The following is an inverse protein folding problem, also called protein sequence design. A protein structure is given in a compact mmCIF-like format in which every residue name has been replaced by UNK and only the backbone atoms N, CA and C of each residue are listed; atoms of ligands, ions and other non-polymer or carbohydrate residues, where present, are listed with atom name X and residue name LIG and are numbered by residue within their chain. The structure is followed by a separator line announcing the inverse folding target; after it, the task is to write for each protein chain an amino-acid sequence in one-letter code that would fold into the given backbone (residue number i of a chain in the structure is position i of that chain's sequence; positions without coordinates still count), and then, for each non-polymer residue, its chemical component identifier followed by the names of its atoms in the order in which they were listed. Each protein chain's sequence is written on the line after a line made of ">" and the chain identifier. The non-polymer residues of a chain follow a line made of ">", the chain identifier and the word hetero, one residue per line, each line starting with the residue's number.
data_IF_175082207679
#
_entry.id   IF_175082207679
#
_cell.length_a   1.000
_cell.length_b   1.000
_cell.length_c   1.000
_cell.angle_alpha   90.00
_cell.angle_beta   90.00
_cell.angle_gamma   90.00
#
_symmetry.space_group_name_H-M   'P 1'
#
loop_
_entity.id
_entity.type
_entity.pdbx_description
1 polymer ?
#
# COMPACT_ATOMS: atom_id res chain seq x y z
N UNK A 1 0.26 16.79 14.39
CA UNK A 1 1.64 16.02 14.09
C UNK A 1 2.05 16.10 15.82
N UNK A 2 3.40 14.95 16.01
CA UNK A 2 3.76 14.70 17.10
C UNK A 2 3.05 13.64 18.04
N UNK A 3 1.85 13.05 17.74
CA UNK A 3 1.42 12.04 18.55
C UNK A 3 1.73 10.70 18.38
N UNK A 4 2.61 10.59 17.45
CA UNK A 4 3.43 8.88 17.89
C UNK A 4 2.50 8.27 16.69
N UNK A 5 1.68 8.84 16.02
CA UNK A 5 0.84 7.70 15.02
C UNK A 5 1.70 6.85 13.41
N UNK A 6 2.06 8.13 13.18
CA UNK A 6 3.31 7.33 12.40
C UNK A 6 4.17 6.65 12.74
N UNK A 7 5.17 6.82 13.98
CA UNK A 7 6.25 5.99 14.87
C UNK A 7 5.29 4.47 15.25
N UNK A 8 4.19 4.52 15.77
CA UNK A 8 3.32 3.50 15.70
C UNK A 8 2.97 2.57 14.99
N UNK A 9 2.78 3.10 13.11
CA UNK A 9 2.46 2.71 12.27
C UNK A 9 4.05 1.84 11.58
N UNK A 10 4.73 2.69 12.05
CA UNK A 10 6.13 1.97 11.44
C UNK A 10 6.67 0.86 12.41
N UNK A 11 6.84 1.52 13.57
CA UNK A 11 6.53 -0.36 14.01
C UNK A 11 5.54 -1.66 13.47
N UNK A 12 4.19 -1.59 13.16
CA UNK A 12 3.61 -2.63 12.63
C UNK A 12 4.34 -2.70 11.00
N UNK A 13 4.99 -1.69 10.47
CA UNK A 13 5.63 -2.04 9.15
C UNK A 13 7.28 -2.64 9.02
N UNK A 14 7.40 -2.55 10.47
CA UNK A 14 9.25 -2.98 10.57
C UNK A 14 10.05 -2.13 10.28
N UNK A 15 9.78 -1.07 10.30
CA UNK A 15 10.92 -0.28 10.29
C UNK A 15 11.57 0.47 11.17
N UNK A 16 10.81 0.35 12.26
CA UNK A 16 11.19 0.51 13.85
C UNK A 16 10.60 -0.62 14.94
N UNK A 17 11.41 -0.84 16.00
CA UNK A 17 11.25 -1.96 16.74
C UNK A 17 10.87 -0.86 18.11
N UNK A 18 10.00 -2.09 18.60
CA UNK A 18 9.64 -1.57 19.79
C UNK A 18 10.31 -1.42 21.11
N UNK A 19 10.44 -0.81 22.02
CA UNK A 19 11.69 -0.78 23.30
C UNK A 19 10.86 -1.56 23.91
N UNK A 20 9.56 -1.41 24.49
CA UNK A 20 8.86 -1.89 25.55
C UNK A 20 7.16 -2.66 24.73
N UNK A 21 7.07 -3.30 24.79
CA UNK A 21 5.31 -4.24 24.98
C UNK A 21 5.44 -5.42 24.00
N UNK A 22 4.25 -5.30 22.91
CA UNK A 22 4.38 -6.47 22.24
C UNK A 22 3.14 -6.32 21.26
N UNK A 23 3.74 -6.86 19.74
CA UNK A 23 2.59 -6.71 18.90
C UNK A 23 2.04 -8.00 18.89
N UNK A 24 0.64 -8.29 18.54
CA UNK A 24 -0.34 -9.64 18.52
C UNK A 24 -0.84 -9.17 17.10
N UNK A 25 -0.63 -10.98 16.89
CA UNK A 25 -1.39 -10.79 15.06
C UNK A 25 -2.06 -12.30 15.31
N UNK A 26 -3.45 -12.17 15.37
CA UNK A 26 -4.62 -13.13 15.83
C UNK A 26 -3.86 -13.54 17.17
N UNK A 27 -4.03 -12.98 17.78
CA UNK A 27 -3.91 -13.34 19.34
C UNK A 27 -2.35 -13.71 20.13
N UNK A 28 -1.40 -13.74 18.79
CA UNK A 28 0.05 -14.45 18.96
C UNK A 28 0.74 -13.48 19.27
N UNK A 29 1.90 -13.39 20.04
CA UNK A 29 2.72 -12.45 20.20
C UNK A 29 3.59 -12.67 18.65
N UNK A 30 4.04 -11.81 18.04
CA UNK A 30 4.95 -11.45 17.42
C UNK A 30 6.00 -10.61 17.03
N UNK A 31 7.06 -11.22 16.48
CA UNK A 31 8.48 -9.92 16.19
C UNK A 31 8.62 -9.53 15.16
N UNK A 32 8.24 -8.58 14.94
CA UNK A 32 8.17 -8.01 13.42
C UNK A 32 9.55 -6.86 13.54
N UNK A 33 11.29 -7.18 12.68
CA UNK A 33 12.04 -6.45 12.83
C UNK A 33 12.76 -5.92 11.60
N UNK A 34 11.83 -5.83 10.32
CA UNK A 34 11.47 -5.60 8.82
C UNK A 34 10.82 -5.71 8.41
N UNK A 35 10.53 -4.98 7.49
CA UNK A 35 9.46 -4.77 6.17
C UNK A 35 8.99 -6.47 5.51
N UNK A 36 10.02 -7.02 5.64
CA UNK A 36 9.76 -8.58 5.27
C UNK A 36 8.88 -8.88 6.14
N UNK A 37 9.36 -9.33 7.68
CA UNK A 37 8.45 -9.84 8.49
C UNK A 37 6.91 -9.13 8.35
N UNK A 38 7.02 -7.93 8.44
CA UNK A 38 5.41 -7.32 8.43
C UNK A 38 4.87 -7.79 7.22
N UNK A 39 5.44 -8.05 6.13
CA UNK A 39 4.97 -8.34 5.13
C UNK A 39 4.54 -10.40 5.09
N UNK A 40 5.22 -11.00 6.09
CA UNK A 40 4.52 -12.22 6.55
C UNK A 40 3.56 -12.19 6.80
N UNK A 41 3.26 -11.04 7.72
CA UNK A 41 1.69 -11.04 8.20
C UNK A 41 0.99 -10.35 7.72
N UNK A 42 0.98 -10.63 6.22
CA UNK A 42 0.04 -9.79 5.28
C UNK A 42 -0.02 -8.47 5.76
N UNK A 43 1.05 -7.43 6.32
CA UNK A 43 0.89 -5.49 6.54
C UNK A 43 1.76 -4.97 5.61
N UNK A 44 1.08 -4.51 4.80
CA UNK A 44 1.56 -3.71 3.70
C UNK A 44 1.65 -2.15 3.85
N UNK A 45 2.07 -1.48 3.90
CA UNK A 45 2.50 0.37 4.37
C UNK A 45 2.90 0.88 3.17
N UNK A 46 2.14 1.97 2.99
CA UNK A 46 2.22 2.97 1.48
C UNK A 46 2.80 4.47 2.39
N UNK A 47 4.04 4.31 2.28
CA UNK A 47 4.28 6.21 2.50
C UNK A 47 3.68 7.25 1.86
N UNK A 48 3.81 8.25 2.98
CA UNK A 48 3.15 8.98 2.04
C UNK A 48 4.23 9.87 0.62
N UNK A 49 6.03 8.93 0.57
CA UNK A 49 7.10 9.60 -0.09
C UNK A 49 7.23 8.20 -1.02
N UNK A 50 6.61 8.56 -2.07
CA UNK A 50 6.56 6.98 -3.36
C UNK A 50 8.20 7.16 -2.96
N UNK A 51 8.89 5.68 -3.54
CA UNK A 51 9.63 4.81 -4.10
C UNK A 51 9.81 3.69 -4.94
N UNK A 52 9.36 4.70 -6.19
CA UNK A 52 9.51 4.14 -7.09
C UNK A 52 10.61 4.32 -8.20
N UNK A 53 11.22 4.02 -9.24
CA UNK A 53 11.98 3.98 -9.70
C UNK A 53 11.26 4.51 -11.19
N UNK A 54 11.78 5.56 -11.10
CA UNK A 54 10.95 6.83 -12.52
C UNK A 54 11.19 6.20 -13.81
N UNK A 55 12.14 5.64 -13.97
CA UNK A 55 12.68 5.11 -15.67
C UNK A 55 12.04 3.14 -15.99
N UNK A 56 11.47 2.84 -14.46
CA UNK A 56 10.37 1.67 -14.76
C UNK A 56 9.39 1.61 -14.82
N UNK A 57 8.67 0.92 -15.85
CA UNK A 57 7.33 1.38 -15.80
C UNK A 57 6.53 0.75 -14.35
N UNK A 58 5.03 0.16 -14.32
CA UNK A 58 4.80 0.28 -13.07
C UNK A 58 4.86 -1.30 -12.95
N UNK A 59 4.10 -2.46 -13.60
CA UNK A 59 4.60 -3.61 -13.47
C UNK A 59 6.09 -3.89 -12.84
N UNK A 60 7.00 -3.05 -13.77
CA UNK A 60 8.51 -3.15 -13.83
C UNK A 60 8.92 -2.95 -11.74
N UNK A 61 7.94 -1.70 -11.41
CA UNK A 61 8.38 -1.00 -9.72
C UNK A 61 7.76 -2.18 -8.77
N UNK A 62 6.43 -2.89 -9.11
CA UNK A 62 5.39 -3.69 -8.30
C UNK A 62 6.47 -4.87 -8.11
N UNK A 63 6.75 -5.64 -9.24
CA UNK A 63 7.85 -6.85 -9.29
C UNK A 63 9.14 -6.33 -8.76
N UNK A 64 9.53 -5.60 -8.56
CA UNK A 64 11.12 -5.19 -8.17
C UNK A 64 11.06 -5.87 -6.61
N UNK A 65 12.27 -6.44 -6.50
CA UNK A 65 12.76 -7.15 -5.01
C UNK A 65 12.07 -8.37 -4.94
N UNK A 66 11.16 -8.68 -5.58
CA UNK A 66 10.45 -10.32 -5.57
C UNK A 66 11.43 -11.11 -5.57
N UNK A 67 11.60 -11.52 -5.15
CA UNK A 67 12.09 -13.80 -5.17
C UNK A 67 11.38 -14.67 -5.47
N UNK A 68 10.85 -14.21 -7.09
CA UNK A 68 10.04 -15.48 -7.90
C UNK A 68 10.79 -16.62 -8.15
N UNK A 69 12.10 -16.84 -7.24
CA UNK A 69 12.91 -18.05 -8.08
C UNK A 69 13.34 -18.47 -9.24
N UNK A 70 13.02 -16.98 -9.70
CA UNK A 70 13.29 -17.79 -11.26
C UNK A 70 13.60 -16.63 -12.30
N UNK A 71 13.59 -16.47 -13.46
CA UNK A 71 13.26 -15.38 -14.59
C UNK A 71 11.97 -14.92 -14.70
N UNK A 72 12.04 -13.46 -13.97
CA UNK A 72 10.92 -12.69 -14.11
C UNK A 72 10.19 -12.57 -15.53
N UNK A 73 8.88 -12.99 -15.49
CA UNK A 73 8.16 -12.94 -16.73
C UNK A 73 7.17 -11.71 -16.39
N UNK A 74 7.67 -11.22 -17.20
CA UNK A 74 6.88 -9.50 -16.81
C UNK A 74 5.53 -9.49 -17.68
N UNK A 75 5.43 -10.27 -18.72
CA UNK A 75 4.09 -10.55 -19.27
C UNK A 75 2.60 -11.54 -17.95
N UNK A 76 3.29 -11.71 -17.13
CA UNK A 76 2.75 -12.29 -16.42
C UNK A 76 2.29 -11.61 -15.01
N UNK A 77 3.40 -11.09 -14.67
CA UNK A 77 3.36 -9.79 -14.03
C UNK A 77 1.89 -8.57 -14.40
N UNK A 78 2.46 -8.01 -15.83
CA UNK A 78 1.52 -7.17 -16.27
C UNK A 78 -0.40 -7.48 -16.26
N UNK A 79 -0.59 -9.05 -16.60
CA UNK A 79 -1.65 -9.63 -16.39
C UNK A 79 -1.88 -9.97 -14.62
N UNK A 80 -1.49 -9.59 -14.03
CA UNK A 80 -1.45 -9.85 -12.21
C UNK A 80 -2.06 -8.71 -12.06
N UNK A 81 -0.87 -7.85 -12.39
CA UNK A 81 -1.53 -6.28 -11.77
C UNK A 81 -2.43 -5.68 -12.71
N UNK A 82 -3.16 -6.24 -13.82
CA UNK A 82 -4.10 -5.78 -14.45
C UNK A 82 -5.30 -6.68 -13.61
N UNK A 83 -5.24 -7.60 -13.34
CA UNK A 83 -6.31 -8.07 -12.84
C UNK A 83 -6.71 -7.55 -11.29
N UNK A 84 -5.47 -7.36 -10.85
CA UNK A 84 -5.72 -6.17 -9.26
C UNK A 84 -6.79 -5.17 -9.41
N UNK A 85 -5.96 -4.48 -10.48
CA UNK A 85 -6.96 -3.21 -11.03
C UNK A 85 -8.25 -3.26 -11.26
N UNK A 86 -8.45 -4.38 -11.95
CA UNK A 86 -9.55 -4.75 -12.84
C UNK A 86 -11.03 -4.89 -11.16
N UNK A 87 -10.52 -5.69 -10.25
CA UNK A 87 -10.85 -6.00 -9.15
C UNK A 87 -11.26 -5.01 -8.17
N UNK A 88 -10.02 -4.14 -8.06
CA UNK A 88 -10.61 -3.05 -7.13
C UNK A 88 -11.04 -1.64 -7.54
N UNK A 89 -10.94 -1.54 -9.15
CA UNK A 89 -11.22 -0.45 -10.08
C UNK A 89 -10.04 0.72 -9.82
N UNK A 90 -8.91 0.59 -10.23
CA UNK A 90 -7.51 0.90 -10.25
C UNK A 90 -7.37 1.19 -11.65
N UNK A 91 -6.70 2.70 -11.87
CA UNK A 91 -7.24 3.30 -13.30
C UNK A 91 -5.60 3.33 -13.65
N UNK A 92 -4.93 2.34 -13.49
CA UNK A 92 -3.04 2.38 -14.32
C UNK A 92 -2.92 1.77 -15.53
N UNK A 93 -2.04 1.75 -16.51
CA UNK A 93 -1.71 1.01 -17.11
C UNK A 93 -0.06 0.28 -16.72
N UNK A 94 0.11 -0.98 -16.61
CA UNK A 94 1.16 -1.53 -16.07
C UNK A 94 2.30 -1.24 -16.84
N UNK A 95 2.13 -1.01 -18.08
CA UNK A 95 3.28 -1.07 -19.27
C UNK A 95 3.76 0.55 -19.06
N UNK A 96 2.98 1.63 -18.54
CA UNK A 96 3.25 2.72 -18.46
C UNK A 96 4.39 3.31 -17.89
N UNK A 97 5.19 4.29 -18.09
CA UNK A 97 6.73 4.29 -17.26
C UNK A 97 6.17 5.20 -15.99
N UNK A 98 6.96 5.28 -15.23
CA UNK A 98 6.56 5.94 -13.83
C UNK A 98 6.94 7.25 -14.00
N UNK A 99 7.82 8.11 -15.10
CA UNK A 99 8.03 9.64 -15.05
C UNK A 99 7.30 10.27 -15.63
N UNK A 100 6.20 9.41 -16.80
CA UNK A 100 4.89 10.10 -17.47
C UNK A 100 3.41 10.07 -15.95
N UNK A 101 4.16 9.19 -15.46
CA UNK A 101 2.60 9.46 -14.00
C UNK A 101 2.21 10.45 -13.47
N UNK A 102 0.57 10.61 -13.14
CA UNK A 102 0.36 12.05 -12.21
C UNK A 102 1.21 11.12 -10.75
N UNK A 103 0.77 11.96 -9.49
CA UNK A 103 1.01 11.83 -8.47
C UNK A 103 -0.03 10.53 -8.10
N UNK A 104 -1.23 10.92 -8.27
CA UNK A 104 -2.32 9.69 -7.90
C UNK A 104 -2.43 8.41 -8.67
N UNK A 105 -1.50 8.16 -9.85
CA UNK A 105 -0.88 6.95 -10.22
C UNK A 105 -0.08 6.39 -9.76
N UNK A 106 1.27 7.05 -9.31
CA UNK A 106 2.13 6.80 -8.42
C UNK A 106 2.06 6.17 -7.04
N UNK A 107 0.78 7.12 -6.66
CA UNK A 107 0.38 6.71 -4.93
C UNK A 107 -0.26 5.10 -5.66
N UNK A 108 -1.10 4.85 -6.89
CA UNK A 108 -1.71 3.55 -7.06
C UNK A 108 -1.15 2.48 -7.42
N UNK A 109 0.07 2.72 -7.92
CA UNK A 109 0.92 1.76 -8.20
C UNK A 109 1.66 1.13 -6.57
N UNK A 110 2.03 2.23 -6.04
CA UNK A 110 2.22 1.63 -4.53
C UNK A 110 1.16 0.90 -3.86
N UNK A 111 -0.01 1.23 -3.89
CA UNK A 111 -0.31 0.59 -3.25
C UNK A 111 -1.08 -0.97 -4.18
N UNK A 112 -1.34 -1.01 -5.24
CA UNK A 112 -1.13 -2.11 -6.16
C UNK A 112 0.41 -3.12 -5.81
N UNK A 113 1.53 -2.74 -5.65
CA UNK A 113 2.28 -3.13 -5.04
C UNK A 113 2.63 -4.07 -4.15
N UNK A 114 1.71 -3.39 -2.73
CA UNK A 114 1.55 -3.97 -1.80
C UNK A 114 0.61 -5.49 -1.77
N UNK A 115 -0.36 -4.95 -2.72
CA UNK A 115 -1.34 -5.83 -2.77
C UNK A 115 -1.23 -7.41 -3.52
N UNK A 116 -0.19 -7.02 -4.77
CA UNK A 116 0.29 -7.96 -5.70
C UNK A 116 1.05 -8.62 -4.65
N UNK A 117 1.94 -8.45 -3.62
CA UNK A 117 2.53 -9.24 -2.58
C UNK A 117 1.55 -10.02 -1.34
N UNK A 118 0.70 -9.84 -1.69
CA UNK A 118 -0.48 -10.54 -1.13
C UNK A 118 -0.92 -9.28 0.44
N UNK A 119 -0.75 -8.35 0.85
CA UNK A 119 -1.11 -7.54 2.07
C UNK A 119 -3.01 -7.86 1.56
N UNK A 120 -2.79 -8.02 3.67
CA UNK A 120 -4.94 -7.80 3.85
C UNK A 120 -4.55 -7.34 4.93
N UNK A 121 -3.83 -6.23 5.21
CA UNK A 121 -3.92 -5.08 6.06
C UNK A 121 -3.25 -4.03 5.56
N UNK A 122 -3.35 -3.06 5.37
CA UNK A 122 -3.40 -1.98 4.35
C UNK A 122 -2.92 -0.52 5.49
N UNK A 123 -1.91 -0.22 5.61
CA UNK A 123 -1.67 1.01 6.49
C UNK A 123 -0.99 2.03 5.36
N UNK A 124 -2.27 3.82 5.24
CA UNK A 124 -1.77 4.53 4.45
C UNK A 124 -1.90 5.82 5.51
N UNK A 125 -0.45 6.14 4.85
CA UNK A 125 0.03 7.37 5.48
C UNK A 125 -0.40 8.54 5.00
N UNK A 126 -1.16 9.67 5.29
CA UNK A 126 -1.41 10.92 4.64
C UNK A 126 -2.10 10.60 3.10
N UNK A 127 -2.76 9.84 2.79
CA UNK A 127 -3.20 9.23 1.22
C UNK A 127 -3.57 10.38 0.67
N UNK A 128 -4.03 11.30 1.28
CA UNK A 128 -5.22 12.03 0.42
C UNK A 128 -4.11 13.67 0.72
N UNK A 129 -3.15 13.83 0.89
CA UNK A 129 -2.25 15.07 1.19
C UNK A 129 -1.97 15.91 -0.18
N UNK A 130 -2.20 15.14 -1.32
CA UNK A 130 -1.65 16.11 -2.66
C UNK A 130 -2.35 15.05 -3.48
N UNK A 131 -3.88 14.89 -3.58
CA UNK A 131 -4.98 14.68 -4.04
C UNK A 131 -5.47 15.41 -4.79
N UNK A 132 -6.17 15.91 -5.29
CA UNK A 132 -7.78 16.70 -5.93
C UNK A 132 -8.84 16.14 -5.16
N UNK A 133 -9.86 16.97 -4.67
CA UNK A 133 -11.34 16.01 -4.74
C UNK A 133 -11.69 14.77 -5.21
N UNK A 134 -11.80 15.18 -6.33
CA UNK A 134 -12.01 14.05 -7.71
C UNK A 134 -11.09 12.77 -7.46
N UNK A 135 -9.83 12.95 -7.27
CA UNK A 135 -9.06 12.12 -6.97
C UNK A 135 -9.05 11.26 -5.96
N UNK A 136 -9.36 11.82 -4.39
CA UNK A 136 -9.22 11.65 -3.46
C UNK A 136 -10.96 10.83 -3.22
N UNK A 137 -11.87 10.93 -4.17
CA UNK A 137 -13.12 10.44 -3.96
C UNK A 137 -13.03 9.03 -4.64
N UNK A 138 -12.09 8.93 -5.89
CA UNK A 138 -11.65 7.60 -6.23
C UNK A 138 -10.95 6.80 -5.64
N UNK A 139 -10.07 7.10 -4.42
CA UNK A 139 -9.55 6.76 -4.22
C UNK A 139 -9.91 5.76 -2.22
N UNK A 140 -11.57 6.98 -2.03
CA UNK A 140 -11.86 6.10 -1.58
C UNK A 140 -12.59 4.83 -1.60
N UNK A 141 -13.58 5.38 -3.39
CA UNK A 141 -13.88 4.22 -3.93
C UNK A 141 -13.07 2.86 -3.90
N UNK A 142 -11.75 3.04 -4.12
CA UNK A 142 -11.02 1.92 -4.18
C UNK A 142 -11.08 0.75 -2.77
N UNK A 143 -10.57 1.91 -1.74
CA UNK A 143 -10.40 1.40 -0.39
C UNK A 143 -11.89 0.90 -0.08
N UNK A 144 -13.14 1.24 -0.13
CA UNK A 144 -14.29 0.34 0.10
C UNK A 144 -14.35 -0.74 -0.26
N UNK A 145 -13.82 -0.86 -1.97
CA UNK A 145 -14.03 -2.15 -2.72
C UNK A 145 -13.00 -3.14 -1.89
N UNK A 146 -11.73 -2.77 -1.54
CA UNK A 146 -11.03 -3.26 -0.81
C UNK A 146 -11.49 -3.97 0.56
N UNK A 147 -12.09 -3.22 1.41
CA UNK A 147 -12.62 -3.31 2.28
C UNK A 147 -14.18 -4.40 2.20
N UNK A 148 -14.98 -4.06 1.21
CA UNK A 148 -16.06 -5.11 0.84
C UNK A 148 -15.25 -6.65 0.17
N UNK A 149 -14.13 -6.70 0.14
CA UNK A 149 -12.89 -7.70 -0.45
C UNK A 149 -12.30 -8.36 1.30
N UNK A 150 -13.02 -8.08 2.06
CA UNK A 150 -12.03 -8.20 3.36
C UNK A 150 -11.01 -8.08 3.88
N UNK A 151 -10.28 -6.90 2.64
CA UNK A 151 -9.32 -6.14 3.49
C UNK A 151 -9.13 -5.11 4.89
N UNK A 152 -7.96 -5.15 5.70
CA UNK A 152 -8.03 -4.37 6.78
C UNK A 152 -7.42 -3.11 6.42
N UNK A 153 -8.46 -1.96 6.14
CA UNK A 153 -7.16 -0.34 6.15
C UNK A 153 -7.38 0.54 7.01
N UNK A 154 -6.05 0.95 7.62
CA UNK A 154 -5.83 1.82 8.17
C UNK A 154 -5.19 2.98 7.58
N UNK A 155 -5.65 4.10 7.98
CA UNK A 155 -5.92 6.04 7.31
C UNK A 155 -5.03 6.41 8.19
N UNK A 156 -3.93 7.18 8.32
CA UNK A 156 -3.34 8.22 8.81
C UNK A 156 -3.80 9.53 8.37
N UNK A 157 -4.29 10.20 9.22
CA UNK A 157 -5.06 11.06 8.37
C UNK A 157 -5.43 12.54 9.57
N UNK A 158 -5.36 13.63 9.18
CA UNK A 158 -5.76 14.69 9.93
C UNK A 158 -7.04 15.40 9.27
N UNK A 159 -7.48 15.41 8.80
CA UNK A 159 -8.42 15.70 7.78
C UNK A 159 -9.68 15.22 8.37
N UNK A 160 -10.72 15.61 9.46
CA UNK A 160 -11.73 15.13 10.16
C UNK A 160 -13.04 14.65 8.90
N UNK A 161 -13.31 15.00 8.18
CA UNK A 161 -14.00 14.59 7.18
C UNK A 161 -13.67 13.49 6.10
N UNK A 162 -12.38 13.25 6.11
CA UNK A 162 -12.03 11.63 5.33
C UNK A 162 -12.45 10.72 6.47
N UNK A 163 -11.88 10.78 8.02
CA UNK A 163 -12.31 9.89 8.75
C UNK A 163 -13.77 9.51 8.91
N UNK A 164 -14.83 10.55 8.83
CA UNK A 164 -16.17 10.43 8.82
C UNK A 164 -16.67 9.56 7.75
N UNK A 165 -15.76 10.25 6.85
CA UNK A 165 -15.80 9.16 5.20
C UNK A 165 -15.73 7.91 4.66
N UNK A 166 -14.72 7.30 5.44
CA UNK A 166 -14.22 5.93 5.34
C UNK A 166 -14.11 4.99 6.77
N UNK A 167 -14.11 5.74 8.31
CA UNK A 167 -14.12 5.19 9.43
C UNK A 167 -15.57 4.17 9.39
N UNK A 168 -15.30 2.88 9.98
CA UNK A 168 -16.25 2.41 10.59
C UNK A 168 -17.17 3.01 11.53
#
# INVERSE_FOLDING_TARGET
>A
NGSGKTTLMNMLAGIYFPDEGEILVEGKPVSIRSPKDSFQYGIGMIHQHYKLVDVFTAAENIVLGLDEGGRLDIKAANAKVKEICDRYGFDIDPTQKIYDMSVSQKQTVEIVKVLYRGADILILDEPTAVLTPQETEKLFTVLRNMKADGKAIVIITHKLHEVMALSD
#
